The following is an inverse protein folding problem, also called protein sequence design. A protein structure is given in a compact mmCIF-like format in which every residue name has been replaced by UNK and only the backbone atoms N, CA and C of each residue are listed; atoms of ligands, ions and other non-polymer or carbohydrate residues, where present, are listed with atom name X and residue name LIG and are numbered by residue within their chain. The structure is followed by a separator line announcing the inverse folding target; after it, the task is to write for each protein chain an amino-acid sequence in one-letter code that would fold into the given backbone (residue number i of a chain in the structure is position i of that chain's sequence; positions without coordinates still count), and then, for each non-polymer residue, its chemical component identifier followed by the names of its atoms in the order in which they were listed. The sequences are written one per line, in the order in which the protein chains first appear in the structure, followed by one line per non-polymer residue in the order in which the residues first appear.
data_IF_831060572627
#
_entry.id   IF_831060572627
#
_cell.length_a   1.000
_cell.length_b   1.000
_cell.length_c   1.000
_cell.angle_alpha   90.00
_cell.angle_beta   90.00
_cell.angle_gamma   90.00
#
_symmetry.space_group_name_H-M   'P 1'
#
loop_
_entity.id
_entity.type
_entity.pdbx_description
1 polymer ?
#
# COMPACT_ATOMS: atom_id res chain seq x y z
N UNK A 1 15.41 52.76 1.61
CA UNK A 1 17.10 52.45 2.38
C UNK A 1 16.13 51.43 3.57
N UNK A 2 15.35 49.98 3.45
CA UNK A 2 15.94 49.17 3.70
C UNK A 2 15.08 47.53 3.11
N UNK A 3 15.68 47.69 2.31
CA UNK A 3 15.61 45.93 1.49
C UNK A 3 15.37 45.26 2.65
N UNK A 4 14.60 44.64 3.33
CA UNK A 4 15.03 43.91 4.39
C UNK A 4 14.80 42.35 3.58
N UNK A 5 15.71 41.94 4.01
CA UNK A 5 16.25 40.31 3.40
C UNK A 5 14.61 39.78 3.07
N UNK A 6 13.60 40.28 3.71
CA UNK A 6 12.35 39.19 3.25
C UNK A 6 12.05 39.64 2.14
N UNK A 7 12.28 40.53 1.59
CA UNK A 7 11.86 41.11 0.30
C UNK A 7 13.21 40.08 -1.26
N UNK A 8 14.05 39.90 -0.76
CA UNK A 8 15.13 38.96 -1.32
C UNK A 8 14.76 37.86 -1.16
N UNK A 9 14.00 36.94 0.14
CA UNK A 9 13.60 36.12 -0.03
C UNK A 9 12.04 35.44 -1.08
N UNK A 10 11.38 36.88 -1.02
CA UNK A 10 10.13 36.66 -1.70
C UNK A 10 10.27 36.77 -2.87
N UNK A 11 11.72 37.58 -3.87
CA UNK A 11 12.09 36.87 -5.16
C UNK A 11 12.52 36.07 -5.55
N UNK A 12 13.37 35.08 -4.70
CA UNK A 12 13.59 33.56 -4.53
C UNK A 12 12.29 32.74 -4.53
N UNK A 13 11.47 32.84 -3.62
CA UNK A 13 10.14 32.49 -4.08
C UNK A 13 9.15 32.60 -5.26
N UNK A 14 9.41 33.65 -5.68
CA UNK A 14 8.40 34.19 -7.22
C UNK A 14 9.67 33.17 -8.25
N UNK A 15 11.02 33.26 -8.48
CA UNK A 15 11.41 32.05 -9.22
C UNK A 15 11.40 31.02 -9.02
N UNK A 16 11.00 30.26 -7.95
CA UNK A 16 11.20 28.57 -7.60
C UNK A 16 9.06 28.76 -7.74
N UNK A 17 8.46 29.73 -8.27
CA UNK A 17 6.95 29.38 -8.33
C UNK A 17 5.98 29.45 -6.82
N UNK A 18 6.60 29.63 -5.91
CA UNK A 18 6.25 29.31 -4.33
C UNK A 18 5.12 30.20 -4.17
N UNK A 19 5.11 31.44 -4.37
CA UNK A 19 4.91 32.91 -3.97
C UNK A 19 3.43 32.61 -3.64
N UNK A 20 2.73 33.08 -2.83
CA UNK A 20 0.96 32.76 -2.41
C UNK A 20 0.69 34.75 -2.93
N UNK A 21 -0.51 34.44 -3.49
CA UNK A 21 -1.32 35.87 -3.92
C UNK A 21 -1.04 37.01 -2.77
N UNK A 22 -0.63 36.64 -2.09
CA UNK A 22 -0.66 38.02 -0.68
C UNK A 22 0.83 38.50 -0.98
N UNK A 23 1.66 37.70 -0.83
CA UNK A 23 3.43 37.61 -1.03
C UNK A 23 3.51 38.38 -2.55
N UNK A 24 2.89 38.09 -3.62
CA UNK A 24 3.19 38.63 -4.85
C UNK A 24 2.41 39.77 -4.64
N UNK A 25 1.82 40.73 -4.37
CA UNK A 25 1.19 42.08 -4.31
C UNK A 25 2.14 42.76 -3.08
N UNK A 26 2.64 42.36 -2.20
CA UNK A 26 3.36 42.33 -1.41
C UNK A 26 5.00 42.76 -2.46
N UNK A 27 5.76 42.34 -2.90
CA UNK A 27 6.83 42.34 -3.67
C UNK A 27 6.61 42.83 -4.47
N UNK A 28 4.76 43.18 -5.70
CA UNK A 28 5.11 43.81 -6.84
C UNK A 28 4.95 45.68 -6.01
N UNK A 29 4.01 45.59 -5.13
CA UNK A 29 4.23 47.05 -3.96
C UNK A 29 5.37 47.28 -3.72
N UNK A 30 6.67 47.15 -3.24
CA UNK A 30 7.77 47.10 -2.79
C UNK A 30 8.74 47.74 -4.10
N UNK A 31 8.63 46.37 -5.43
CA UNK A 31 9.02 46.79 -6.68
C UNK A 31 8.98 47.99 -6.93
N UNK A 32 8.00 48.43 -7.14
CA UNK A 32 7.27 50.02 -7.53
C UNK A 32 8.01 51.02 -6.67
N UNK A 33 8.60 51.10 -5.43
CA UNK A 33 8.68 51.93 -4.80
C UNK A 33 10.21 52.03 -4.46
N UNK A 34 11.42 50.88 -4.61
CA UNK A 34 12.23 50.53 -4.82
C UNK A 34 13.30 50.51 -6.06
N UNK A 35 13.89 51.44 -6.84
CA UNK A 35 14.42 50.82 -7.83
C UNK A 35 15.72 49.92 -7.59
N UNK A 36 16.15 50.21 -6.51
CA UNK A 36 17.34 48.65 -6.37
C UNK A 36 17.12 47.43 -6.49
N UNK A 37 16.24 47.06 -5.61
CA UNK A 37 15.34 45.94 -5.61
C UNK A 37 14.63 45.67 -6.57
N UNK A 38 14.21 46.62 -7.70
CA UNK A 38 13.75 46.22 -8.93
C UNK A 38 15.34 45.85 -10.12
N UNK A 39 15.89 46.97 -10.01
CA UNK A 39 17.10 46.21 -11.01
C UNK A 39 17.85 44.90 -10.16
N UNK A 40 17.88 44.54 -9.28
CA UNK A 40 18.18 43.08 -8.50
C UNK A 40 17.37 41.70 -9.09
N UNK A 41 15.86 42.15 -8.96
CA UNK A 41 14.90 41.08 -9.39
C UNK A 41 15.03 40.97 -10.70
N UNK A 42 15.55 41.95 -11.34
CA UNK A 42 15.53 42.10 -12.87
C UNK A 42 17.05 41.20 -13.90
N UNK A 43 17.92 41.44 -12.84
CA UNK A 43 19.40 40.48 -12.83
C UNK A 43 18.86 39.05 -12.76
N UNK A 44 18.09 38.73 -11.59
CA UNK A 44 18.31 37.38 -11.28
C UNK A 44 17.22 36.72 -12.44
N UNK A 45 15.79 37.86 -12.55
CA UNK A 45 14.72 37.16 -13.88
C UNK A 45 15.88 37.06 -15.24
N UNK A 46 17.03 38.18 -15.80
CA UNK A 46 17.55 37.23 -16.96
C UNK A 46 18.22 36.58 -17.03
N UNK A 47 19.10 36.15 -15.80
CA UNK A 47 19.56 34.49 -15.39
C UNK A 47 19.19 33.34 -15.66
N UNK A 48 17.61 33.56 -14.83
CA UNK A 48 17.09 32.38 -14.84
C UNK A 48 16.07 31.95 -16.34
N UNK A 49 15.98 33.12 -17.16
CA UNK A 49 15.46 33.17 -18.51
C UNK A 49 16.69 32.77 -19.63
N UNK A 50 17.99 33.28 -19.49
CA UNK A 50 19.53 32.57 -20.04
C UNK A 50 19.49 31.03 -20.02
N UNK A 51 19.25 30.69 -18.74
CA UNK A 51 19.06 29.23 -18.62
C UNK A 51 18.13 28.63 -18.82
N UNK A 52 16.92 28.67 -18.85
CA UNK A 52 15.60 27.78 -19.25
C UNK A 52 15.40 28.32 -20.86
N UNK A 53 16.70 29.40 -21.82
CA UNK A 53 16.42 29.19 -23.13
C UNK A 53 17.30 28.64 -23.82
N UNK A 54 18.57 27.91 -22.89
CA UNK A 54 19.27 26.83 -23.14
C UNK A 54 18.56 25.59 -23.22
N UNK A 55 18.06 25.41 -22.57
CA UNK A 55 17.37 24.09 -22.10
C UNK A 55 16.23 23.17 -23.39
N UNK A 56 16.49 23.70 -24.76
CA UNK A 56 15.65 22.66 -25.47
C UNK A 56 16.64 21.38 -25.94
N UNK A 57 16.85 20.49 -24.21
CA UNK A 57 16.95 19.40 -25.02
C UNK A 57 16.36 18.33 -25.04
N UNK A 58 15.87 17.76 -26.60
CA UNK A 58 14.75 16.69 -26.28
C UNK A 58 16.25 15.42 -25.95
N UNK A 59 14.84 14.56 -24.89
CA UNK A 59 15.82 13.35 -25.28
C UNK A 59 16.07 12.56 -26.32
N UNK A 60 17.00 11.68 -26.32
CA UNK A 60 17.42 10.72 -27.36
C UNK A 60 16.04 9.97 -27.59
N UNK A 61 16.21 9.75 -29.13
CA UNK A 61 14.92 8.95 -29.47
C UNK A 61 14.96 7.45 -28.58
N UNK A 62 15.96 7.03 -27.70
CA UNK A 62 15.49 5.97 -26.98
C UNK A 62 15.89 5.86 -25.05
N UNK A 63 15.41 7.29 -25.14
CA UNK A 63 15.51 7.57 -23.69
C UNK A 63 14.31 6.91 -22.84
N UNK A 64 13.10 7.07 -22.94
CA UNK A 64 12.19 6.03 -22.66
C UNK A 64 12.33 4.67 -22.81
N UNK A 65 13.09 3.80 -23.90
CA UNK A 65 12.98 2.69 -23.71
C UNK A 65 14.37 2.21 -22.68
N UNK A 66 15.29 2.83 -22.87
CA UNK A 66 16.02 2.73 -21.49
C UNK A 66 16.20 2.61 -20.29
N UNK A 67 15.39 3.78 -19.89
CA UNK A 67 14.94 4.13 -18.30
C UNK A 67 13.91 3.04 -17.73
N UNK A 68 12.86 2.72 -19.09
CA UNK A 68 11.66 1.69 -18.59
C UNK A 68 12.26 0.22 -18.40
N UNK A 69 14.18 -0.05 -19.29
CA UNK A 69 14.50 -1.38 -18.98
C UNK A 69 15.40 -1.53 -17.84
N UNK A 70 15.80 -0.54 -17.21
CA UNK A 70 16.38 -0.14 -15.96
C UNK A 70 15.64 -0.05 -14.74
N UNK A 71 13.89 0.74 -14.90
CA UNK A 71 13.47 0.37 -13.18
C UNK A 71 13.27 -0.97 -13.08
N UNK A 72 13.11 -1.23 -11.30
CA UNK A 72 13.25 -2.53 -10.81
C UNK A 72 12.24 -2.93 -11.16
N UNK A 73 11.57 -4.37 -12.05
CA UNK A 73 10.77 -4.90 -12.15
C UNK A 73 9.71 -5.22 -10.47
N UNK A 74 8.34 -4.12 -11.03
CA UNK A 74 7.55 -4.76 -9.70
C UNK A 74 7.46 -6.05 -9.42
N UNK A 75 7.58 -6.37 -7.95
CA UNK A 75 7.86 -7.79 -7.10
C UNK A 75 6.58 -8.28 -7.60
N UNK A 76 6.39 -9.26 -8.33
CA UNK A 76 5.28 -10.12 -8.62
C UNK A 76 4.71 -10.38 -7.44
N UNK A 77 4.51 -10.51 -5.78
CA UNK A 77 4.75 -11.26 -5.01
C UNK A 77 3.17 -12.33 -5.12
N UNK A 78 2.37 -11.30 -5.93
CA UNK A 78 0.64 -12.02 -6.17
C UNK A 78 0.65 -12.76 -7.39
N UNK A 79 1.52 -13.89 -7.85
CA UNK A 79 1.01 -14.73 -8.87
C UNK A 79 0.37 -15.58 -8.28
N UNK A 80 0.32 -16.60 -7.07
CA UNK A 80 -0.27 -17.71 -7.06
C UNK A 80 -2.03 -16.89 -5.92
N UNK A 81 -1.70 -16.13 -5.22
CA UNK A 81 -2.54 -15.06 -5.07
C UNK A 81 -4.30 -15.11 -6.00
N UNK A 82 -3.47 -14.47 -6.99
CA UNK A 82 -4.29 -14.29 -8.36
C UNK A 82 -4.81 -15.55 -9.36
N UNK A 83 -4.14 -16.67 -8.87
CA UNK A 83 -4.09 -17.63 -9.84
C UNK A 83 -5.43 -18.34 -8.66
N UNK A 84 -5.24 -18.51 -7.56
CA UNK A 84 -6.51 -19.00 -7.09
C UNK A 84 -7.57 -17.85 -6.88
N UNK A 85 -7.36 -16.88 -6.73
CA UNK A 85 -8.94 -15.58 -7.24
C UNK A 85 -9.18 -16.08 -8.53
N UNK A 86 -8.75 -16.50 -9.85
CA UNK A 86 -9.10 -16.34 -11.07
C UNK A 86 -9.79 -17.64 -11.47
N UNK A 87 -9.81 -18.62 -10.66
CA UNK A 87 -10.61 -19.81 -10.92
C UNK A 87 -11.18 -20.41 -9.40
N UNK A 88 -12.27 -19.90 -8.93
CA UNK A 88 -12.53 -20.01 -8.01
C UNK A 88 -13.26 -21.68 -7.51
N UNK A 89 -13.97 -21.75 -8.88
CA UNK A 89 -14.29 -23.43 -8.98
C UNK A 89 -13.43 -24.62 -8.72
N UNK A 90 -11.70 -24.52 -9.11
CA UNK A 90 -11.37 -25.33 -8.85
C UNK A 90 -10.90 -25.72 -7.70
N UNK A 91 -10.49 -24.12 -6.81
CA UNK A 91 -9.99 -24.10 -5.22
C UNK A 91 -11.71 -24.68 -4.70
N UNK A 92 -12.80 -24.10 -5.01
CA UNK A 92 -13.53 -25.10 -4.52
C UNK A 92 -13.86 -26.48 -4.28
N UNK A 93 -13.73 -27.02 -5.45
CA UNK A 93 -13.52 -28.54 -5.79
C UNK A 93 -12.17 -28.95 -5.05
N UNK A 94 -11.30 -28.82 -5.22
CA UNK A 94 -10.27 -29.32 -4.07
C UNK A 94 -10.35 -29.11 -2.49
N UNK A 95 -10.98 -28.18 -1.99
CA UNK A 95 -10.88 -27.86 -1.01
C UNK A 95 -12.53 -29.33 -0.76
N UNK A 96 -13.67 -29.05 -1.34
CA UNK A 96 -14.62 -30.23 -1.23
C UNK A 96 -13.91 -31.66 -0.82
N UNK A 97 -13.17 -32.23 -2.14
CA UNK A 97 -12.57 -33.58 -1.86
C UNK A 97 -11.54 -33.43 -0.68
N UNK A 98 -10.87 -32.20 -0.52
CA UNK A 98 -9.87 -32.68 0.92
C UNK A 98 -10.74 -32.93 2.11
N UNK A 99 -11.91 -32.30 1.93
CA UNK A 99 -13.12 -32.49 3.03
C UNK A 99 -13.96 -33.99 3.11
N UNK A 100 -13.77 -34.29 2.15
CA UNK A 100 -14.21 -35.44 1.83
C UNK A 100 -14.12 -36.47 2.03
N UNK A 101 -12.74 -36.67 1.53
CA UNK A 101 -11.29 -38.07 1.91
C UNK A 101 -11.06 -37.74 3.11
N UNK A 102 -11.03 -36.67 3.78
CA UNK A 102 -10.49 -36.19 5.08
C UNK A 102 -11.71 -36.72 6.23
N UNK A 103 -13.23 -36.87 6.03
CA UNK A 103 -14.02 -37.05 6.89
C UNK A 103 -14.12 -38.92 6.36
N UNK A 104 -13.72 -39.52 5.42
CA UNK A 104 -14.02 -40.54 5.42
C UNK A 104 -12.54 -41.55 5.83
N UNK A 105 -11.60 -40.75 5.64
CA UNK A 105 -10.19 -41.23 6.42
C UNK A 105 -10.75 -41.59 8.08
N UNK A 106 -11.14 -40.08 8.41
CA UNK A 106 -11.38 -39.96 10.38
C UNK A 106 -12.62 -41.15 10.03
N UNK A 107 -13.52 -41.68 9.67
CA UNK A 107 -14.76 -42.36 10.01
C UNK A 107 -13.68 -43.89 9.64
N UNK A 108 -12.52 -43.85 9.52
CA UNK A 108 -12.02 -45.00 9.08
C UNK A 108 -11.10 -45.73 10.83
N UNK A 109 -10.34 -44.42 10.91
CA UNK A 109 -10.59 -44.30 12.50
C UNK A 109 -10.66 -45.02 13.52
N UNK A 110 -12.96 -44.05 12.93
CA UNK A 110 -13.75 -44.59 14.07
C UNK A 110 -14.50 -45.83 13.91
N UNK A 111 -13.65 -46.91 13.08
CA UNK A 111 -13.91 -48.23 13.00
C UNK A 111 -13.78 -48.73 14.53
N UNK A 112 -13.00 -48.67 15.62
CA UNK A 112 -13.01 -48.66 17.24
C UNK A 112 -13.92 -48.22 18.29
N UNK A 113 -14.74 -47.44 17.68
CA UNK A 113 -15.44 -46.88 18.78
C UNK A 113 -17.02 -45.95 17.81
N UNK A 114 -17.94 -46.84 17.51
CA UNK A 114 -19.20 -46.26 17.51
C UNK A 114 -20.09 -46.74 18.56
N UNK A 115 -21.02 -45.60 19.08
CA UNK A 115 -21.17 -45.87 20.35
C UNK A 115 -22.20 -47.01 20.11
N UNK A 116 -22.60 -48.20 20.86
CA UNK A 116 -22.99 -48.77 21.87
C UNK A 116 -22.43 -48.19 23.26
N UNK A 117 -22.92 -47.48 23.86
CA UNK A 117 -23.20 -47.17 25.48
C UNK A 117 -23.74 -49.35 26.13
N UNK A 118 -22.96 -49.91 26.08
CA UNK A 118 -23.55 -51.37 27.05
C UNK A 118 -22.97 -50.55 28.30
N UNK A 119 -23.85 -49.60 28.90
CA UNK A 119 -23.89 -49.31 30.36
C UNK A 119 -24.08 -50.74 31.45
N UNK A 120 -22.94 -50.89 31.02
CA UNK A 120 -22.53 -52.10 32.29
C UNK A 120 -22.86 -50.97 33.48
N UNK A 121 -23.17 -50.00 34.22
CA UNK A 121 -22.92 -49.48 35.13
C UNK A 121 -24.49 -49.23 35.65
N UNK A 122 -25.38 -49.15 34.45
CA UNK A 122 -26.78 -48.81 34.87
C UNK A 122 -27.55 -50.04 35.33
N UNK A 123 -26.85 -51.16 34.98
CA UNK A 123 -27.24 -52.45 35.60
C UNK A 123 -26.85 -52.75 36.88
N UNK A 124 -25.41 -52.34 37.37
CA UNK A 124 -24.56 -52.74 38.69
C UNK A 124 -25.36 -51.54 39.51
N UNK A 125 -25.83 -50.08 38.63
CA UNK A 125 -26.84 -49.60 40.12
C UNK A 125 -28.13 -49.69 40.52
N UNK A 126 -28.83 -50.60 39.20
CA UNK A 126 -30.46 -50.97 39.58
C UNK A 126 -30.35 -52.17 40.48
N UNK A 127 -28.79 -53.17 40.33
CA UNK A 127 -29.09 -54.05 41.37
C UNK A 127 -28.24 -53.60 42.77
N UNK A 128 -27.91 -52.30 43.04
CA UNK A 128 -27.55 -51.52 44.02
C UNK A 128 -28.95 -50.93 44.67
N UNK A 129 -29.64 -50.46 44.03
CA UNK A 129 -31.19 -49.88 44.21
C UNK A 129 -32.29 -51.03 44.27
N UNK A 130 -32.25 -52.11 44.22
CA UNK A 130 -32.67 -53.33 44.59
C UNK A 130 -32.15 -53.86 45.43
N UNK A 131 -31.65 -53.71 45.97
CA UNK A 131 -30.92 -54.24 47.47
C UNK A 131 -30.21 -55.14 47.34
N UNK A 132 -30.23 -56.21 46.08
CA UNK A 132 -29.19 -57.15 46.06
C UNK A 132 -28.01 -57.36 46.65
N UNK A 133 -27.93 -57.13 48.04
CA UNK A 133 -26.82 -57.57 48.36
C UNK A 133 -26.68 -58.99 48.63
N UNK A 134 -24.98 -59.30 47.49
CA UNK A 134 -24.90 -60.40 47.44
C UNK A 134 -23.64 -61.12 48.59
N UNK A 135 -24.56 -61.79 49.23
CA UNK A 135 -23.72 -62.65 50.43
C UNK A 135 -22.78 -63.50 49.74
#
# INVERSE_FOLDING_TARGET
MNCKNEFVNLMHKYLDDELSLQEERQLKAHLQKCEDCQKYFHELTRTDTLVKSTSTMQPSSNFTTKVMANLPKEKRRWGYMRWFKSHPILTAAAIFFVLMFGSIFSTWDQSGQLSVSNDQHVIMALLYMLGYEKN
#
